data_IF_201634931187
#
_entry.id   IF_201634931187
#
_cell.length_a   1.000
_cell.length_b   1.000
_cell.length_c   1.000
_cell.angle_alpha   90.00
_cell.angle_beta   90.00
_cell.angle_gamma   90.00
#
_symmetry.space_group_name_H-M   'P 1'
#
loop_
_entity.id
_entity.type
_entity.pdbx_description
1 polymer ?
#
# COMPACT_ATOMS: atom_id res chain seq x y z
N UNK A 1 -15.18 -5.05 5.68
CA UNK A 1 -15.12 -6.22 6.76
C UNK A 1 -14.42 -6.32 7.97
N UNK A 2 -14.30 -7.13 8.73
CA UNK A 2 -13.24 -6.68 10.32
C UNK A 2 -12.06 -8.12 9.85
N UNK A 3 -10.75 -7.50 9.73
CA UNK A 3 -9.80 -8.28 10.14
C UNK A 3 -9.74 -8.79 11.39
N UNK A 4 -9.98 -9.87 11.75
CA UNK A 4 -9.77 -10.43 13.12
C UNK A 4 -8.20 -10.29 13.40
N UNK A 5 -8.12 -11.40 12.54
CA UNK A 5 -6.59 -11.68 12.79
C UNK A 5 -5.47 -11.71 11.66
N UNK A 6 -4.47 -11.68 10.93
CA UNK A 6 -3.52 -11.52 10.48
C UNK A 6 -1.89 -11.68 10.67
N UNK A 7 -1.35 -13.19 10.15
CA UNK A 7 -0.28 -13.87 10.56
C UNK A 7 0.53 -14.35 10.01
N UNK A 8 1.74 -14.32 9.91
CA UNK A 8 2.84 -15.10 9.26
C UNK A 8 3.89 -15.95 9.96
N UNK A 9 4.27 -16.90 10.07
CA UNK A 9 5.17 -17.47 10.39
C UNK A 9 6.64 -16.81 10.48
N UNK A 10 6.69 -16.52 11.74
CA UNK A 10 8.00 -15.84 11.65
C UNK A 10 9.20 -16.16 11.13
N UNK A 11 9.86 -17.41 10.66
CA UNK A 11 10.60 -18.29 9.61
C UNK A 11 10.19 -17.63 8.05
N UNK A 12 9.54 -17.39 7.83
CA UNK A 12 8.78 -16.77 6.99
C UNK A 12 8.66 -15.50 6.53
N UNK A 13 8.66 -14.64 7.79
CA UNK A 13 8.56 -12.95 7.61
C UNK A 13 9.21 -12.49 7.06
N UNK A 14 9.09 -10.64 6.16
CA UNK A 14 10.21 -10.65 5.10
C UNK A 14 10.67 -11.12 4.29
N UNK A 15 9.67 -12.20 3.72
CA UNK A 15 10.00 -12.86 2.46
C UNK A 15 8.56 -12.00 1.26
N UNK A 16 7.75 -11.24 2.05
CA UNK A 16 6.50 -10.62 1.37
C UNK A 16 5.35 -11.91 1.30
N UNK A 17 5.60 -12.56 1.73
CA UNK A 17 3.61 -13.02 2.23
C UNK A 17 3.03 -12.65 2.94
N UNK A 18 3.34 -11.75 3.95
CA UNK A 18 2.36 -10.81 4.00
C UNK A 18 1.57 -10.00 3.10
N UNK A 19 2.29 -9.12 2.21
CA UNK A 19 1.93 -8.02 1.33
C UNK A 19 1.05 -9.14 0.27
N UNK A 20 1.31 -10.45 -0.30
CA UNK A 20 0.96 -10.81 -1.38
C UNK A 20 -0.56 -11.77 -0.61
N UNK A 21 -0.67 -12.28 0.23
CA UNK A 21 -1.89 -12.06 1.24
C UNK A 21 -2.60 -11.28 1.23
N UNK A 22 -2.63 -9.93 1.67
CA UNK A 22 -3.49 -8.84 1.81
C UNK A 22 -3.84 -8.26 0.27
N UNK A 23 -3.15 -8.74 -0.67
CA UNK A 23 -3.13 -8.10 -1.64
C UNK A 23 -4.65 -9.65 -2.74
N UNK A 24 -3.90 -10.55 -1.97
CA UNK A 24 -4.98 -11.50 -2.68
C UNK A 24 -6.65 -11.61 -1.89
N UNK A 25 -6.52 -11.12 -0.76
CA UNK A 25 -7.51 -10.97 0.46
C UNK A 25 -8.76 -9.50 -0.22
N UNK A 26 -7.36 -8.34 -0.96
CA UNK A 26 -8.41 -7.12 -1.12
C UNK A 26 -9.11 -7.43 -2.45
N UNK A 27 -8.64 -8.46 -3.07
CA UNK A 27 -8.67 -8.57 -4.52
C UNK A 27 -10.21 -9.21 -4.40
N UNK A 28 -10.14 -10.27 -3.53
CA UNK A 28 -11.31 -11.58 -3.27
C UNK A 28 -12.27 -10.91 -2.56
N UNK A 29 -12.28 -10.19 -1.89
CA UNK A 29 -13.16 -9.57 -1.10
C UNK A 29 -13.88 -8.54 -2.12
N UNK A 30 -12.87 -7.94 -3.03
CA UNK A 30 -13.84 -6.30 -4.23
C UNK A 30 -14.51 -7.23 -5.29
N UNK A 31 -13.88 -8.32 -5.27
CA UNK A 31 -14.50 -9.25 -6.45
C UNK A 31 -15.79 -10.06 -6.11
N UNK A 32 -15.56 -10.54 -5.36
CA UNK A 32 -16.44 -11.34 -4.73
C UNK A 32 -17.91 -10.48 -3.85
N UNK A 33 -17.36 -10.57 -3.01
CA UNK A 33 -18.08 -9.40 -1.71
C UNK A 33 -18.39 -8.06 -1.92
N UNK A 34 -17.88 -7.48 -2.90
CA UNK A 34 -18.31 -6.09 -3.55
C UNK A 34 -17.82 -5.49 -1.81
N UNK A 35 -16.57 -5.99 -1.52
CA UNK A 35 -16.38 -4.90 -0.19
C UNK A 35 -15.36 -3.91 -0.46
N UNK A 36 -15.90 -2.63 -0.17
CA UNK A 36 -15.33 -1.55 -0.17
C UNK A 36 -13.86 -0.75 0.90
N UNK A 37 -14.40 -1.59 1.98
CA UNK A 37 -13.61 -1.10 3.33
C UNK A 37 -13.15 -2.21 4.25
N UNK A 38 -11.75 -2.47 4.82
CA UNK A 38 -11.78 -3.08 5.58
C UNK A 38 -11.24 -2.11 7.11
N UNK A 39 -11.56 -2.71 8.23
CA UNK A 39 -11.45 -2.28 9.79
C UNK A 39 -10.68 -3.20 10.41
N UNK A 40 -9.95 -3.26 11.39
CA UNK A 40 -9.04 -4.14 12.08
C UNK A 40 -8.77 -2.75 13.46
N UNK A 41 -8.31 -3.96 14.65
CA UNK A 41 -7.42 -3.61 15.63
C UNK A 41 -6.34 -3.96 15.86
N UNK A 42 -5.19 -3.22 15.43
CA UNK A 42 -3.88 -3.48 15.26
C UNK A 42 -3.14 -3.23 16.66
N UNK A 43 -2.44 -4.16 17.08
CA UNK A 43 -1.27 -4.26 17.96
C UNK A 43 -0.18 -3.12 17.59
N UNK A 44 0.70 -2.91 18.24
CA UNK A 44 1.71 -1.92 18.03
C UNK A 44 2.53 -2.54 17.35
N UNK A 45 3.28 -3.75 16.89
CA UNK A 45 3.96 -4.67 16.22
C UNK A 45 3.50 -4.26 14.72
N UNK A 46 1.96 -4.68 14.79
CA UNK A 46 1.69 -4.71 13.38
C UNK A 46 1.29 -3.28 12.50
N UNK A 47 1.00 -2.23 13.27
CA UNK A 47 0.64 -1.22 12.97
C UNK A 47 1.72 -0.65 11.68
N UNK A 48 2.53 -0.89 11.46
CA UNK A 48 3.34 -0.45 10.66
C UNK A 48 3.25 -1.58 9.51
N UNK A 49 3.33 -2.95 9.71
CA UNK A 49 2.68 -3.89 8.35
C UNK A 49 1.27 -3.27 7.86
N UNK A 50 0.19 -3.06 8.93
CA UNK A 50 -1.42 -1.99 7.83
C UNK A 50 -0.86 -1.11 7.22
N UNK A 51 0.14 -0.07 8.00
CA UNK A 51 0.15 1.02 7.38
C UNK A 51 0.79 0.88 5.79
N UNK A 52 2.25 -0.02 5.75
CA UNK A 52 2.32 -0.43 4.61
C UNK A 52 1.77 -0.92 3.41
N UNK A 53 -0.04 -1.78 4.23
CA UNK A 53 -0.76 -1.97 3.33
C UNK A 53 -2.31 -1.03 2.80
N UNK A 54 -1.78 0.03 3.33
CA UNK A 54 -2.34 1.13 2.93
C UNK A 54 -3.81 1.42 3.83
N UNK A 55 -3.70 0.82 5.25
CA UNK A 55 -4.35 0.87 6.53
C UNK A 55 -3.89 2.51 7.20
N UNK A 56 -4.76 3.11 7.91
CA UNK A 56 -5.14 4.53 8.37
C UNK A 56 -5.60 4.38 9.73
N UNK A 57 -4.98 5.30 10.66
CA UNK A 57 -6.33 5.31 12.22
C UNK A 57 -7.53 6.60 11.47
N UNK A 58 -7.65 7.12 11.17
CA UNK A 58 -8.51 8.35 10.82
C UNK A 58 -9.44 6.96 9.76
N UNK A 59 -10.54 6.84 10.97
CA UNK A 59 -11.75 6.09 10.24
C UNK A 59 -12.97 7.35 9.56
N UNK A 60 -12.79 6.90 8.45
CA UNK A 60 -13.84 7.41 7.16
C UNK A 60 -14.99 7.38 7.24
N UNK A 61 -15.35 5.65 7.63
CA UNK A 61 -16.34 5.02 7.09
C UNK A 61 -16.88 5.67 8.51
N UNK A 62 -18.44 5.95 8.02
CA UNK A 62 -19.58 6.03 8.84
C UNK A 62 -19.97 5.35 9.92
N UNK A 63 -19.82 5.69 11.91
CA UNK A 63 -19.84 4.94 12.84
C UNK A 63 -20.64 3.73 12.62
N UNK A 64 -22.13 3.99 12.39
CA UNK A 64 -22.97 3.09 11.94
C UNK A 64 -22.61 1.64 11.32
N UNK A 65 -21.91 2.09 10.41
CA UNK A 65 -21.66 0.54 9.71
C UNK A 65 -20.77 -0.15 9.73
N UNK A 66 -20.25 0.25 10.94
CA UNK A 66 -18.29 -0.65 11.65
C UNK A 66 -18.41 -1.13 12.79
N UNK A 67 -19.02 0.21 13.72
CA UNK A 67 -19.17 0.30 15.52
C UNK A 67 -20.00 -0.99 15.92
N UNK A 68 -20.93 -1.36 15.44
CA UNK A 68 -21.82 -2.87 16.23
C UNK A 68 -21.32 -3.91 15.81
N UNK A 69 -19.99 -3.73 14.34
CA UNK A 69 -19.63 -5.31 13.86
C UNK A 69 -18.60 -5.59 14.26
N UNK A 70 -17.45 -4.42 14.81
CA UNK A 70 -16.78 -4.50 15.37
C UNK A 70 -16.45 -5.09 16.59
N UNK A 71 -15.25 -5.89 17.32
CA UNK A 71 -15.37 -6.27 18.78
C UNK A 71 -14.12 -5.34 18.59
N UNK A 72 -14.22 -4.65 20.21
CA UNK A 72 -13.50 -3.92 20.85
C UNK A 72 -12.27 -4.07 21.39
N UNK A 73 -10.84 -4.19 21.01
CA UNK A 73 -10.28 -5.07 21.02
C UNK A 73 -9.38 -3.75 22.20
N UNK A 74 -8.93 -4.38 23.57
CA UNK A 74 -7.96 -3.50 24.46
C UNK A 74 -6.53 -3.24 23.94
N UNK A 75 -6.16 -2.51 23.96
CA UNK A 75 -4.74 -2.19 23.52
C UNK A 75 -4.58 -2.27 22.12
N UNK A 76 -5.44 -2.24 21.24
CA UNK A 76 -5.42 -2.24 20.03
C UNK A 76 -6.03 -0.87 19.30
N UNK A 77 -4.68 -0.38 18.19
CA UNK A 77 -5.40 0.98 17.48
C UNK A 77 -6.23 0.77 16.05
N UNK A 78 -7.49 1.31 16.58
CA UNK A 78 -8.56 0.80 15.35
C UNK A 78 -7.75 1.47 13.79
N UNK A 79 -7.98 0.73 12.78
CA UNK A 79 -7.43 1.16 11.42
C UNK A 79 -8.45 1.02 10.05
N UNK A 80 -8.63 1.35 9.48
CA UNK A 80 -9.32 1.72 8.21
C UNK A 80 -8.48 1.41 7.27
N UNK A 81 -8.67 0.70 5.90
CA UNK A 81 -8.48 0.54 4.52
C UNK A 81 -9.78 0.70 3.77
N UNK A 82 -9.61 1.65 2.67
CA UNK A 82 -10.61 1.40 1.87
C UNK A 82 -10.02 0.81 1.00
N UNK A 83 -11.02 0.22 -0.17
CA UNK A 83 -10.72 -0.59 -1.13
C UNK A 83 -10.76 -0.29 -2.16
N UNK A 84 -10.10 0.56 -3.33
CA UNK A 84 -10.41 1.02 -4.12
C UNK A 84 -10.99 0.32 -5.38
N UNK A 85 -11.84 0.89 -5.84
CA UNK A 85 -12.76 -0.45 -6.96
C UNK A 85 -11.85 -0.36 -8.42
N UNK A 86 -10.90 0.74 -8.53
CA UNK A 86 -10.18 0.99 -9.96
C UNK A 86 -8.89 -0.10 -9.55
N UNK A 87 -8.68 -0.13 -8.44
CA UNK A 87 -7.31 -1.05 -8.50
C UNK A 87 -7.06 -2.11 -8.33
N UNK A 88 -6.39 -2.52 -9.28
CA UNK A 88 -6.20 -4.55 -9.17
C UNK A 88 -4.92 -4.46 -8.11
N UNK A 89 -4.82 -4.64 -7.14
CA UNK A 89 -4.18 -5.69 -6.22
C UNK A 89 -2.97 -6.55 -6.50
N UNK A 90 -3.69 -7.45 -7.16
CA UNK A 90 -2.63 -8.26 -7.87
C UNK A 90 -1.42 -7.71 -8.50
N UNK A 91 -1.69 -6.68 -9.15
CA UNK A 91 -1.15 -6.10 -10.26
C UNK A 91 0.12 -4.68 -10.33
N UNK A 92 -0.55 -4.23 -8.76
CA UNK A 92 0.20 -3.02 -8.07
C UNK A 92 1.96 -2.78 -8.30
N UNK A 93 2.69 -3.91 -8.29
CA UNK A 93 4.18 -3.60 -8.91
C UNK A 93 4.12 -3.13 -10.54
N UNK A 94 3.63 -3.49 -11.55
CA UNK A 94 3.49 -3.88 -12.67
C UNK A 94 2.31 -2.01 -12.90
N UNK A 95 1.55 -1.63 -12.17
CA UNK A 95 0.99 -0.78 -12.31
C UNK A 95 2.21 0.68 -12.17
N UNK A 96 2.45 0.43 -10.88
CA UNK A 96 3.52 1.32 -10.14
C UNK A 96 4.59 1.69 -11.19
N UNK A 97 4.94 0.39 -11.94
CA UNK A 97 6.12 0.62 -12.71
C UNK A 97 5.59 1.52 -14.15
N UNK A 98 4.61 0.81 -14.75
CA UNK A 98 4.15 1.54 -15.79
C UNK A 98 4.09 2.91 -15.57
N UNK A 99 3.26 3.59 -14.42
CA UNK A 99 2.99 5.02 -13.98
C UNK A 99 4.05 5.88 -13.86
N UNK A 100 5.24 5.05 -13.23
CA UNK A 100 6.86 5.84 -13.29
C UNK A 100 7.75 6.00 -14.71
N UNK A 101 7.19 4.91 -15.89
CA UNK A 101 7.66 5.30 -16.93
C UNK A 101 6.97 6.09 -17.55
N UNK A 102 5.84 6.50 -17.66
CA UNK A 102 5.04 7.48 -18.34
C UNK A 102 5.50 8.81 -17.61
N UNK A 103 5.96 8.74 -16.75
CA UNK A 103 6.42 10.31 -15.95
C UNK A 103 7.46 10.35 -16.62
N UNK A 104 8.39 9.37 -16.06
CA UNK A 104 9.88 9.86 -16.84
C UNK A 104 9.81 9.94 -17.90
N UNK A 105 9.47 9.27 -19.11
CA UNK A 105 9.15 9.89 -20.90
C UNK A 105 8.49 11.20 -20.91
N UNK A 106 7.72 11.80 -19.75
CA UNK A 106 7.11 12.88 -20.21
C UNK A 106 8.23 13.85 -19.55
N UNK A 107 9.24 13.85 -18.93
CA UNK A 107 10.51 14.39 -18.27
C UNK A 107 11.38 14.32 -19.32
N UNK A 108 11.70 13.20 -20.03
CA UNK A 108 12.55 13.17 -21.05
C UNK A 108 12.21 14.19 -22.73
N UNK A 109 10.79 14.23 -22.57
CA UNK A 109 10.20 15.11 -23.93
C UNK A 109 10.87 16.56 -23.48
N UNK A 110 10.76 16.83 -22.38
CA UNK A 110 10.45 18.54 -21.52
C UNK A 110 12.09 18.65 -21.35
N UNK A 111 13.25 18.37 -21.18
CA UNK A 111 14.23 17.98 -20.40
C UNK A 111 15.31 17.53 -21.40
N UNK A 112 16.39 17.93 -21.13
CA UNK A 112 17.85 17.49 -21.41
C UNK A 112 18.45 16.84 -20.58
N UNK A 113 17.78 15.64 -19.41
CA UNK A 113 18.02 15.83 -18.23
C UNK A 113 19.18 14.11 -18.68
N UNK A 114 19.01 13.51 -19.46
CA UNK A 114 19.50 12.51 -20.31
C UNK A 114 20.77 12.47 -20.97
N UNK A 115 20.69 13.84 -21.26
CA UNK A 115 22.48 14.52 -22.27
C UNK A 115 23.16 14.55 -20.89
N UNK A 116 24.73 13.38 -21.34
CA UNK A 116 25.61 13.38 -20.49
C UNK A 116 26.76 14.33 -21.39
N UNK A 117 27.05 15.39 -20.76
CA UNK A 117 27.64 16.90 -21.09
C UNK A 117 29.62 16.41 -20.96
N UNK A 118 30.33 16.17 -21.64
CA UNK A 118 32.03 15.93 -21.60
C UNK A 118 32.34 17.06 -20.29
N UNK A 119 32.62 16.13 -19.38
CA UNK A 119 33.98 16.99 -17.99
C UNK A 119 34.39 18.33 -18.59
N UNK A 120 34.22 19.19 -17.49
CA UNK A 120 34.73 20.80 -17.61
C UNK A 120 36.11 20.67 -18.16
N UNK A 121 36.65 21.39 -19.56
CA UNK A 121 38.24 21.51 -19.97
C UNK A 121 39.15 22.61 -18.98
N UNK A 122 38.12 22.94 -18.58
CA UNK A 122 38.38 24.97 -18.38
C UNK A 122 39.58 25.12 -16.55
N UNK A 123 39.61 23.78 -15.99
CA UNK A 123 40.24 23.91 -15.18
C UNK A 123 41.37 22.57 -14.97
N UNK A 124 41.66 22.11 -16.04
CA UNK A 124 42.74 21.09 -16.21
C UNK A 124 44.16 21.75 -15.44
N UNK A 125 44.48 23.02 -15.74
CA UNK A 125 45.86 23.45 -15.46
C UNK A 125 45.04 24.61 -13.88
N UNK A 126 45.24 24.05 -12.92
CA UNK A 126 45.31 25.23 -11.99
C UNK A 126 46.67 26.05 -11.77
#
# INVERSE_FOLDING_TARGET
>A
GEIAFCAVSTEQQVRGYGTRLMNQTKHFCKTRDNLDHFVTYADNYAIGYFKKQGFHMQISMHRERWAPNIKDYEGGTLMECYINPNIDYLEIPTMVKRQRKAVEDRISQMTRHDIVYPGLTCFKEG
#
